data_IF_066333347031
#
_entry.id   IF_066333347031
#
_cell.length_a   1.000
_cell.length_b   1.000
_cell.length_c   1.000
_cell.angle_alpha   90.00
_cell.angle_beta   90.00
_cell.angle_gamma   90.00
#
_symmetry.space_group_name_H-M   'P 1'
#
loop_
_entity.id
_entity.type
_entity.pdbx_description
1 polymer ?
#
# COMPACT_ATOMS: atom_id res chain seq x y z
N UNK A 1 -3.21 -6.79 29.80
CA UNK A 1 -3.19 -5.77 29.01
C UNK A 1 -4.09 -5.64 28.09
N UNK A 2 -4.92 -4.93 27.76
CA UNK A 2 -6.24 -4.65 26.31
C UNK A 2 -5.43 -5.02 24.95
N UNK A 3 -3.84 -4.66 24.50
CA UNK A 3 -3.55 -5.14 23.44
C UNK A 3 -3.45 -6.78 23.21
N UNK A 4 -2.68 -7.28 24.42
CA UNK A 4 -2.82 -8.61 24.61
C UNK A 4 -4.49 -9.57 24.29
N UNK A 5 -5.29 -8.88 25.33
CA UNK A 5 -6.81 -9.34 24.90
C UNK A 5 -7.15 -9.33 23.44
N UNK A 6 -7.11 -8.26 22.87
CA UNK A 6 -7.41 -7.55 21.55
C UNK A 6 -6.47 -8.95 20.54
N UNK A 7 -5.43 -8.76 20.74
CA UNK A 7 -4.50 -10.10 19.95
C UNK A 7 -5.01 -11.08 19.85
N UNK A 8 -5.27 -11.86 20.79
CA UNK A 8 -6.11 -13.13 21.40
C UNK A 8 -7.15 -13.28 20.89
N UNK A 9 -8.20 -12.12 20.88
CA UNK A 9 -8.93 -12.21 20.31
C UNK A 9 -9.33 -12.53 18.58
N UNK A 10 -8.11 -11.83 18.05
CA UNK A 10 -8.38 -11.69 16.88
C UNK A 10 -7.78 -13.36 16.14
N UNK A 11 -6.30 -13.80 17.13
CA UNK A 11 -6.13 -14.88 16.74
C UNK A 11 -6.92 -15.73 17.03
N UNK A 12 -8.07 -16.07 17.68
CA UNK A 12 -9.58 -16.86 17.89
C UNK A 12 -10.12 -16.66 16.62
N UNK A 13 -10.09 -15.50 16.10
CA UNK A 13 -10.95 -15.24 14.62
C UNK A 13 -10.07 -15.55 13.64
N UNK A 14 -8.83 -15.47 13.71
CA UNK A 14 -8.08 -15.91 12.42
C UNK A 14 -8.10 -18.16 12.15
N UNK A 15 -8.63 -18.61 13.48
CA UNK A 15 -8.26 -19.82 13.50
C UNK A 15 -9.83 -19.99 12.99
N UNK A 16 -10.82 -19.36 13.42
CA UNK A 16 -12.60 -19.52 12.99
C UNK A 16 -11.80 -20.01 11.58
N UNK A 17 -12.04 -18.71 10.96
CA UNK A 17 -11.58 -18.24 9.57
C UNK A 17 -11.17 -19.66 9.23
N UNK A 18 -10.37 -19.79 9.35
CA UNK A 18 -9.79 -21.34 8.88
C UNK A 18 -10.11 -22.33 9.14
N UNK A 19 -10.77 -22.56 9.96
CA UNK A 19 -11.72 -23.56 10.56
C UNK A 19 -12.99 -24.12 9.56
N UNK A 20 -13.44 -22.48 9.56
CA UNK A 20 -14.57 -22.79 8.24
C UNK A 20 -13.83 -22.56 7.12
N UNK A 21 -13.03 -22.01 6.84
CA UNK A 21 -12.56 -22.83 5.12
C UNK A 21 -12.38 -24.12 5.05
N UNK A 22 -11.77 -24.12 5.72
CA UNK A 22 -11.42 -26.39 5.48
C UNK A 22 -12.59 -26.69 5.70
N UNK A 23 -13.40 -26.25 6.47
CA UNK A 23 -14.79 -27.35 6.21
C UNK A 23 -16.00 -27.37 4.96
N UNK A 24 -15.84 -26.14 4.32
CA UNK A 24 -16.45 -25.63 3.05
C UNK A 24 -16.07 -25.03 2.19
N UNK A 25 -13.94 -25.71 1.98
CA UNK A 25 -13.58 -25.31 0.34
C UNK A 25 -14.24 -26.01 -0.70
N UNK A 26 -14.38 -27.46 -0.30
CA UNK A 26 -14.75 -28.09 -1.52
C UNK A 26 -16.60 -27.78 -1.42
N UNK A 27 -17.22 -27.36 -1.31
CA UNK A 27 -18.93 -26.80 -1.25
C UNK A 27 -18.52 -25.27 -1.77
N UNK A 28 -17.84 -24.56 -1.76
CA UNK A 28 -17.97 -22.83 -2.03
C UNK A 28 -17.93 -23.31 -4.13
N UNK A 29 -19.13 -22.40 -4.19
CA UNK A 29 -19.02 -21.91 -5.57
C UNK A 29 -17.94 -21.22 -5.76
N UNK A 30 -17.70 -20.81 -6.86
CA UNK A 30 -16.51 -19.92 -7.54
C UNK A 30 -16.93 -18.57 -6.76
N UNK A 31 -17.88 -17.84 -6.93
CA UNK A 31 -18.81 -16.83 -6.59
C UNK A 31 -18.28 -16.28 -5.29
N UNK A 32 -18.59 -17.75 -4.14
CA UNK A 32 -18.44 -17.73 -2.81
C UNK A 32 -16.82 -17.81 -2.14
N UNK A 33 -16.19 -18.43 -3.43
CA UNK A 33 -14.78 -18.23 -2.80
C UNK A 33 -13.93 -17.24 -3.25
N UNK A 34 -14.19 -16.35 -3.85
CA UNK A 34 -14.10 -14.75 -3.88
C UNK A 34 -14.21 -14.22 -3.21
N UNK A 35 -15.80 -13.92 -2.67
CA UNK A 35 -16.37 -13.24 -1.61
C UNK A 35 -15.46 -13.64 -0.27
N UNK A 36 -14.69 -15.15 0.10
CA UNK A 36 -14.25 -15.40 1.20
C UNK A 36 -13.08 -14.92 1.07
N UNK A 37 -12.15 -14.97 0.13
CA UNK A 37 -11.32 -14.16 -0.36
C UNK A 37 -11.27 -12.29 0.05
N UNK A 38 -12.28 -11.40 -0.62
CA UNK A 38 -12.48 -10.27 -0.26
C UNK A 38 -12.52 -10.14 1.35
N UNK A 39 -13.42 -10.98 1.92
CA UNK A 39 -13.38 -10.91 3.43
C UNK A 39 -12.31 -10.87 4.15
N UNK A 40 -11.64 -12.67 3.72
CA UNK A 40 -10.27 -12.47 4.15
C UNK A 40 -8.82 -11.16 4.30
N UNK A 41 -9.29 -10.30 3.08
CA UNK A 41 -8.50 -9.08 2.80
C UNK A 41 -9.31 -7.90 3.17
N UNK A 42 -10.67 -7.75 3.26
CA UNK A 42 -10.90 -6.59 4.43
C UNK A 42 -10.55 -6.91 5.82
N UNK A 43 -10.66 -8.42 6.07
CA UNK A 43 -10.20 -8.46 7.75
C UNK A 43 -8.67 -8.50 8.30
N UNK A 44 -7.82 -8.23 7.51
CA UNK A 44 -6.48 -8.04 7.30
C UNK A 44 -5.95 -6.60 6.99
N UNK A 45 -6.71 -5.88 5.89
CA UNK A 45 -6.25 -4.99 5.28
C UNK A 45 -6.87 -3.77 5.61
N UNK A 46 -7.70 -3.54 6.05
CA UNK A 46 -8.93 -2.61 6.33
C UNK A 46 -8.98 -2.82 7.71
N UNK A 47 -9.44 -4.16 8.24
CA UNK A 47 -10.15 -3.72 10.28
C UNK A 47 -8.48 -4.03 11.06
N UNK A 48 -8.17 -4.83 10.90
CA UNK A 48 -6.79 -5.11 11.48
C UNK A 48 -5.97 -3.79 11.87
N UNK A 49 -5.78 -3.53 11.20
CA UNK A 49 -5.40 -2.07 10.72
C UNK A 49 -6.22 -0.89 11.76
N UNK A 50 -6.70 -0.94 11.41
CA UNK A 50 -8.19 -0.10 12.01
C UNK A 50 -8.02 -0.36 13.45
N UNK A 51 -8.13 -1.31 14.07
CA UNK A 51 -7.72 -1.82 15.20
C UNK A 51 -6.71 -1.09 15.82
N UNK A 52 -5.72 -1.58 15.37
CA UNK A 52 -4.07 -0.94 15.59
C UNK A 52 -4.37 0.56 15.93
N UNK A 53 -4.63 1.19 14.83
CA UNK A 53 -4.75 2.84 14.89
C UNK A 53 -5.41 2.94 16.13
N UNK A 54 -6.76 2.48 16.33
CA UNK A 54 -7.82 2.55 18.22
C UNK A 54 -6.98 2.41 19.05
N UNK A 55 -6.17 1.60 19.05
CA UNK A 55 -5.19 1.33 20.29
C UNK A 55 -4.06 2.35 20.22
N UNK A 56 -3.53 2.93 19.43
CA UNK A 56 -2.76 4.23 19.36
C UNK A 56 -2.81 5.41 19.69
N UNK A 57 -4.02 5.66 18.83
CA UNK A 57 -5.03 7.01 19.66
C UNK A 57 -5.53 6.80 21.38
N UNK A 58 -6.10 5.31 21.65
CA UNK A 58 -6.26 5.41 23.06
C UNK A 58 -5.20 5.43 24.18
N UNK A 59 -4.11 4.57 23.69
CA UNK A 59 -2.73 4.55 24.34
C UNK A 59 -1.29 5.05 23.31
N UNK A 60 -1.35 6.72 23.50
CA UNK A 60 -0.27 7.33 22.43
C UNK A 60 0.90 6.93 22.78
N UNK A 61 2.09 6.05 22.00
CA UNK A 61 3.21 5.78 22.67
C UNK A 61 4.53 6.50 23.28
N UNK A 62 4.51 7.75 23.21
CA UNK A 62 4.88 9.16 23.87
C UNK A 62 4.09 8.96 25.46
N UNK A 63 2.86 9.03 25.96
CA UNK A 63 2.34 8.69 26.69
C UNK A 63 2.29 8.00 27.98
N UNK A 64 3.05 6.64 27.06
CA UNK A 64 3.45 5.20 27.78
C UNK A 64 4.40 5.30 27.91
N UNK A 65 5.80 5.91 27.61
CA UNK A 65 6.98 5.87 27.47
C UNK A 65 7.26 6.88 28.79
N UNK A 66 6.59 8.36 28.74
CA UNK A 66 6.61 8.91 30.08
C UNK A 66 5.63 8.40 31.17
N UNK A 67 4.74 7.72 31.02
CA UNK A 67 4.44 7.00 32.43
C UNK A 67 5.42 5.98 32.72
N UNK A 68 6.22 4.90 32.02
CA UNK A 68 7.13 4.29 32.69
C UNK A 68 8.41 5.10 32.63
N UNK A 69 8.67 6.11 33.18
CA UNK A 69 9.58 7.32 32.76
C UNK A 69 11.07 6.27 31.67
N UNK A 70 10.79 6.33 30.84
CA UNK A 70 11.98 5.85 29.75
C UNK A 70 12.10 6.56 28.50
N UNK A 71 12.50 7.02 27.90
CA UNK A 71 12.76 7.35 26.58
C UNK A 71 11.65 6.76 25.46
N UNK A 72 11.69 7.60 24.70
CA UNK A 72 10.11 6.23 23.44
C UNK A 72 11.23 5.56 22.92
N UNK A 73 12.21 5.43 22.45
CA UNK A 73 13.47 4.49 21.34
C UNK A 73 13.54 3.90 22.43
N UNK A 74 13.24 3.24 23.98
CA UNK A 74 13.42 2.68 24.27
C UNK A 74 11.93 1.49 24.87
N UNK A 75 11.08 2.25 24.22
CA UNK A 75 9.25 1.51 24.48
C UNK A 75 9.05 0.17 23.31
N UNK A 76 10.25 -0.08 22.73
CA UNK A 76 10.20 -1.21 21.91
C UNK A 76 10.68 -2.44 22.89
N UNK A 77 11.21 -2.11 24.09
CA UNK A 77 11.84 -3.37 24.56
C UNK A 77 10.55 -3.53 25.56
N UNK A 78 10.01 -2.54 25.66
CA UNK A 78 8.63 -2.76 26.53
C UNK A 78 7.33 -3.28 25.96
N UNK A 79 7.61 -4.53 25.25
CA UNK A 79 6.79 -5.75 24.67
C UNK A 79 5.32 -5.24 23.92
N UNK A 80 5.82 -4.96 22.72
CA UNK A 80 4.25 -4.05 22.13
C UNK A 80 3.74 -3.61 22.64
N UNK A 81 3.56 -2.66 23.52
CA UNK A 81 2.81 -2.11 24.56
C UNK A 81 1.93 -1.10 23.45
N UNK A 82 0.76 -1.08 23.59
CA UNK A 82 -0.93 -0.03 22.21
C UNK A 82 -0.43 -0.58 21.10
N UNK A 83 0.48 -2.03 20.63
CA UNK A 83 0.24 -2.38 19.32
C UNK A 83 0.22 -3.66 19.17
N UNK A 84 -0.69 -4.05 18.27
CA UNK A 84 -0.87 -5.62 17.29
C UNK A 84 0.41 -6.15 16.73
N UNK A 85 0.54 -7.50 17.16
CA UNK A 85 1.24 -8.09 16.22
C UNK A 85 1.00 -8.57 15.27
N UNK A 86 0.53 -7.76 13.85
CA UNK A 86 -0.05 -7.70 12.68
C UNK A 86 0.26 -9.04 11.84
N UNK A 87 1.46 -8.95 11.99
CA UNK A 87 2.11 -10.46 11.42
C UNK A 87 1.58 -11.64 11.71
N UNK A 88 1.64 -12.16 12.84
CA UNK A 88 0.99 -13.24 13.67
C UNK A 88 -0.04 -13.50 13.06
N UNK A 89 -0.99 -12.78 12.84
CA UNK A 89 -2.72 -12.69 12.68
C UNK A 89 -2.80 -12.41 10.86
N UNK A 90 -1.51 -12.00 10.57
CA UNK A 90 -1.65 -12.40 9.36
C UNK A 90 -1.26 -13.52 8.27
N UNK A 91 -0.21 -13.97 8.78
CA UNK A 91 0.66 -15.63 8.18
C UNK A 91 -0.23 -16.56 8.35
N UNK A 92 -1.02 -16.70 8.92
CA UNK A 92 -2.02 -18.22 8.78
C UNK A 92 -3.30 -17.74 7.70
N UNK A 93 -3.26 -16.77 7.36
CA UNK A 93 -3.98 -16.56 6.43
C UNK A 93 -3.93 -16.28 4.90
N UNK A 94 -1.97 -15.82 5.03
CA UNK A 94 -1.37 -15.69 3.91
C UNK A 94 -2.48 -16.53 2.19
N UNK A 95 -2.38 -17.91 2.50
CA UNK A 95 -2.36 -18.64 1.50
C UNK A 95 -4.11 -19.14 0.87
N UNK A 96 -4.62 -17.83 1.62
CA UNK A 96 -6.13 -17.66 1.51
C UNK A 96 -6.02 -16.92 0.29
N UNK A 97 -5.48 -15.58 0.84
CA UNK A 97 -5.49 -14.21 -0.68
C UNK A 97 -4.79 -14.87 -1.72
N UNK A 98 -4.97 -13.31 -2.38
CA UNK A 98 -4.42 -13.42 -3.66
C UNK A 98 -2.81 -13.18 -3.86
N UNK A 99 -2.06 -13.69 -4.81
CA UNK A 99 -0.76 -13.57 -4.99
C UNK A 99 -0.71 -11.72 -4.82
N UNK A 100 -0.31 -11.01 -4.27
CA UNK A 100 0.47 -9.97 -5.03
C UNK A 100 0.29 -9.75 -6.17
N UNK A 101 -0.95 -9.38 -6.71
CA UNK A 101 -0.10 -8.80 -8.29
C UNK A 101 0.61 -7.86 -8.64
N UNK A 102 1.83 -7.82 -9.50
CA UNK A 102 2.50 -7.10 -9.96
C UNK A 102 1.98 -5.78 -10.87
N UNK A 103 0.54 -5.91 -11.00
CA UNK A 103 -0.08 -5.31 -11.51
C UNK A 103 -0.53 -3.98 -11.47
N UNK A 104 0.66 -3.00 -11.27
CA UNK A 104 0.57 -1.69 -11.14
C UNK A 104 1.24 -0.72 -11.50
N UNK A 105 2.35 -1.61 -12.54
CA UNK A 105 3.03 -0.92 -13.26
C UNK A 105 3.21 -0.27 -14.66
N UNK A 106 2.49 -1.58 -15.16
CA UNK A 106 2.11 -1.61 -17.02
C UNK A 106 0.80 -0.63 -17.14
N UNK A 107 0.53 0.59 -16.83
CA UNK A 107 -0.11 1.47 -17.42
C UNK A 107 0.42 3.60 -17.28
N UNK A 108 1.49 3.34 -18.08
CA UNK A 108 1.70 4.08 -18.86
C UNK A 108 2.95 4.08 -19.58
N UNK A 109 2.21 3.56 -20.86
CA UNK A 109 3.25 3.68 -22.21
C UNK A 109 2.08 3.56 -23.28
N UNK A 110 1.50 4.64 -23.75
CA UNK A 110 1.18 4.99 -25.35
C UNK A 110 1.94 5.46 -26.10
N UNK A 111 3.28 4.98 -26.79
CA UNK A 111 3.94 5.55 -27.89
C UNK A 111 3.60 5.53 -29.06
N UNK A 112 3.22 6.68 -29.70
CA UNK A 112 2.28 7.04 -30.69
C UNK A 112 3.64 6.36 -31.98
N UNK A 113 3.71 5.55 -32.99
CA UNK A 113 4.83 5.28 -34.45
C UNK A 113 4.99 6.83 -35.29
N UNK A 114 5.59 7.52 -34.93
CA UNK A 114 6.20 7.93 -36.15
C UNK A 114 7.20 7.15 -37.23
N UNK A 115 6.53 6.90 -38.43
CA UNK A 115 7.16 6.25 -39.66
C UNK A 115 7.94 7.38 -40.68
N UNK A 116 9.22 7.37 -40.33
CA UNK A 116 9.82 8.41 -41.84
C UNK A 116 11.15 7.99 -41.86
N UNK A 117 10.94 7.32 -43.11
CA UNK A 117 12.59 6.73 -44.05
C UNK A 117 12.80 6.89 -45.44
N UNK A 118 12.61 7.73 -46.19
CA UNK A 118 13.09 7.90 -47.62
C UNK A 118 13.28 8.71 -48.41
N UNK A 119 14.06 9.36 -48.35
CA UNK A 119 15.16 10.03 -49.95
C UNK A 119 14.29 10.92 -50.71
N UNK A 120 15.26 12.03 -50.78
CA UNK A 120 14.85 12.61 -52.25
C UNK A 120 15.07 12.62 -53.73
N UNK A 121 14.64 13.26 -54.64
CA UNK A 121 15.45 14.74 -54.86
C UNK A 121 15.14 15.64 -55.68
N UNK A 122 15.60 16.68 -55.75
CA UNK A 122 15.57 17.83 -56.71
C UNK A 122 15.10 19.41 -56.60
N UNK A 123 16.11 20.10 -56.16
CA UNK A 123 16.62 21.36 -56.88
C UNK A 123 15.17 22.71 -56.68
N UNK A 124 15.62 23.96 -57.27
CA UNK A 124 15.93 24.95 -55.68
C UNK A 124 14.85 26.44 -55.65
N UNK A 125 15.70 27.21 -54.86
CA UNK A 125 15.61 28.82 -53.85
C UNK A 125 14.66 29.55 -54.77
N UNK A 126 14.61 30.99 -54.14
CA UNK A 126 15.88 31.46 -52.85
C UNK A 126 14.73 32.39 -51.97
N UNK A 127 15.78 32.83 -50.60
CA UNK A 127 15.66 34.04 -49.93
C UNK A 127 14.27 34.22 -50.14
N UNK A 128 14.37 34.88 -48.72
CA UNK A 128 14.23 36.64 -47.89
C UNK A 128 14.63 36.61 -46.41
N UNK A 129 15.40 37.33 -45.95
CA UNK A 129 16.25 37.68 -45.26
C UNK A 129 15.44 38.85 -44.00
N UNK A 130 16.34 38.58 -43.23
CA UNK A 130 16.11 39.10 -42.00
C UNK A 130 15.03 40.08 -40.63
N UNK A 131 14.96 40.30 -39.93
CA UNK A 131 15.76 40.24 -38.68
C UNK A 131 15.21 39.84 -37.26
N UNK A 132 15.79 39.79 -36.28
CA UNK A 132 15.38 39.58 -34.66
C UNK A 132 15.81 41.19 -34.19
N UNK A 133 15.58 41.39 -33.40
CA UNK A 133 16.58 41.51 -31.68
C UNK A 133 15.65 41.26 -30.52
N UNK A 134 16.58 40.47 -29.74
CA UNK A 134 17.68 40.59 -28.98
C UNK A 134 17.43 41.61 -28.09
N UNK A 135 17.25 41.61 -26.35
CA UNK A 135 17.90 40.69 -26.02
C UNK A 135 17.63 40.90 -24.37
N UNK A 136 17.77 40.27 -23.76
CA UNK A 136 18.73 40.38 -21.99
C UNK A 136 17.51 40.64 -21.23
N UNK A 137 17.06 39.82 -20.23
CA UNK A 137 17.31 39.59 -19.01
C UNK A 137 18.08 41.02 -17.89
N UNK A 138 17.80 40.80 -16.48
CA UNK A 138 16.56 39.98 -15.69
C UNK A 138 16.63 40.95 -14.01
N UNK A 139 16.03 40.66 -13.18
CA UNK A 139 16.05 40.71 -11.61
C UNK A 139 14.63 40.95 -11.13
N UNK A 140 14.47 39.54 -10.35
CA UNK A 140 13.95 40.25 -8.71
C UNK A 140 14.17 41.08 -7.37
N UNK A 141 13.50 41.54 -6.38
CA UNK A 141 12.40 41.96 -6.10
C UNK A 141 12.33 42.59 -5.00
N UNK A 142 11.17 43.33 -4.69
CA UNK A 142 11.23 42.68 -3.22
C UNK A 142 9.39 42.73 -3.00
#
# INVERSE_FOLDING_TARGET
DVTTCLEDALQEVTKTILAFHRAEEAAFSGREQELFTHFCMAFLEDLLPYLNRCLQVLFPPAQIAQALGVPPTQLQRFARLGRINVDAIREPLLFLLPAPSEEQEAQESTPQPGEGEGAGPGEPLPAEETPVPGGALPMDPP
#
